data_IF_782680102822
#
_entry.id   IF_782680102822
#
_cell.length_a   1.000
_cell.length_b   1.000
_cell.length_c   1.000
_cell.angle_alpha   90.00
_cell.angle_beta   90.00
_cell.angle_gamma   90.00
#
_symmetry.space_group_name_H-M   'P 1'
#
loop_
_entity.id
_entity.type
_entity.pdbx_description
1 polymer ?
#
# COMPACT_ATOMS: atom_id res chain seq x y z
N UNK A 1 17.97 -14.00 -14.50
CA UNK A 1 16.56 -13.94 -15.22
C UNK A 1 16.09 -12.60 -14.21
N UNK A 2 16.99 -11.59 -15.25
CA UNK A 2 17.17 -10.31 -14.64
C UNK A 2 15.60 -9.14 -14.84
N UNK A 3 14.73 -9.41 -15.01
CA UNK A 3 13.77 -8.12 -15.31
C UNK A 3 13.29 -7.80 -14.21
N UNK A 4 13.85 -6.93 -13.99
CA UNK A 4 13.30 -5.43 -13.05
C UNK A 4 11.67 -5.56 -13.13
N UNK A 5 11.27 -6.00 -12.14
CA UNK A 5 9.22 -5.81 -12.42
C UNK A 5 8.95 -4.60 -13.27
N UNK A 6 8.54 -4.11 -14.08
CA UNK A 6 7.45 -2.89 -14.40
C UNK A 6 6.79 -2.91 -13.02
N UNK A 7 7.46 -1.66 -12.53
CA UNK A 7 6.48 -1.37 -11.33
C UNK A 7 5.10 -1.18 -11.66
N UNK A 8 4.16 -1.77 -10.58
CA UNK A 8 2.80 -1.73 -11.19
C UNK A 8 2.14 -0.08 -10.39
N UNK A 9 2.43 0.96 -11.51
CA UNK A 9 2.60 2.40 -11.90
C UNK A 9 1.54 2.51 -11.01
N UNK A 10 1.29 3.52 -10.36
CA UNK A 10 -0.01 4.05 -9.88
C UNK A 10 -0.33 5.00 -11.50
N UNK A 11 -1.63 5.27 -12.06
CA UNK A 11 -1.54 5.91 -13.41
C UNK A 11 -0.77 7.71 -12.96
N UNK A 12 0.03 8.05 -13.69
CA UNK A 12 0.40 9.51 -13.87
C UNK A 12 -0.36 10.41 -14.38
N UNK A 13 -1.76 10.76 -14.38
CA UNK A 13 -2.17 11.87 -15.54
C UNK A 13 -1.49 13.23 -14.74
N UNK A 14 -1.60 14.07 -15.68
CA UNK A 14 -1.07 15.64 -15.60
C UNK A 14 -0.24 16.15 -14.34
N UNK A 15 0.94 15.14 -14.63
CA UNK A 15 2.21 15.33 -13.23
C UNK A 15 1.02 14.63 -12.03
N UNK A 16 0.27 14.72 -11.70
CA UNK A 16 -0.92 13.97 -10.70
C UNK A 16 -0.53 12.51 -10.74
N UNK A 17 -0.53 11.69 -9.23
CA UNK A 17 -0.48 10.41 -9.53
C UNK A 17 -2.06 10.30 -8.87
N UNK A 18 -2.38 9.54 -9.93
CA UNK A 18 -4.29 8.87 -9.54
C UNK A 18 -4.42 7.38 -8.80
N UNK A 19 -3.86 7.35 -7.45
CA UNK A 19 -3.97 6.68 -6.88
C UNK A 19 -5.42 5.91 -6.56
N UNK A 20 -6.52 6.64 -6.44
CA UNK A 20 -7.62 5.93 -6.97
C UNK A 20 -8.06 5.28 -8.34
N UNK A 21 -7.21 5.38 -8.86
CA UNK A 21 -7.22 4.29 -10.60
C UNK A 21 -6.28 3.49 -10.84
N UNK A 22 -5.75 3.03 -9.38
CA UNK A 22 -5.47 1.55 -9.40
C UNK A 22 -6.12 0.57 -10.12
N UNK A 23 -5.77 0.13 -10.81
CA UNK A 23 -6.69 -1.06 -11.52
C UNK A 23 -7.63 -1.83 -10.64
N UNK A 24 -8.92 -1.91 -10.22
CA UNK A 24 -9.42 -2.38 -8.93
C UNK A 24 -9.10 -3.72 -8.55
N UNK A 25 -9.01 -4.67 -9.40
CA UNK A 25 -8.78 -6.13 -9.61
C UNK A 25 -7.40 -5.98 -9.33
N UNK A 26 -6.34 -5.69 -9.20
CA UNK A 26 -4.89 -5.78 -8.94
C UNK A 26 -4.55 -5.12 -7.78
N UNK A 27 -5.60 -4.08 -7.31
CA UNK A 27 -5.36 -3.76 -5.66
C UNK A 27 -6.11 -4.76 -5.16
N UNK A 28 -7.52 -5.47 -6.05
CA UNK A 28 -8.15 -6.46 -4.48
C UNK A 28 -7.11 -7.84 -4.59
N UNK A 29 -6.25 -8.43 -5.91
CA UNK A 29 -5.62 -8.95 -5.66
C UNK A 29 -4.39 -8.78 -4.66
N UNK A 30 -3.98 -7.63 -5.09
CA UNK A 30 -2.56 -7.54 -3.72
C UNK A 30 -3.23 -7.83 -2.35
N UNK A 31 -4.29 -7.13 -1.96
CA UNK A 31 -5.26 -7.36 -0.89
C UNK A 31 -5.70 -8.86 -0.44
N UNK A 32 -6.10 -9.46 -1.53
CA UNK A 32 -6.47 -11.12 -1.09
C UNK A 32 -5.24 -11.84 -1.00
N UNK A 33 -4.87 -11.62 -1.52
CA UNK A 33 -3.59 -12.91 -1.54
C UNK A 33 -2.18 -12.19 -1.14
N UNK A 34 -1.83 -11.15 -0.05
CA UNK A 34 -0.87 -10.37 0.15
C UNK A 34 0.20 -10.22 -0.59
N UNK A 35 -0.13 -9.54 -1.55
CA UNK A 35 0.88 -9.34 -2.74
C UNK A 35 1.65 -7.90 -2.24
N UNK A 36 3.04 -7.83 -3.04
CA UNK A 36 3.96 -6.70 -3.04
C UNK A 36 2.95 -5.71 -4.04
N UNK A 37 2.72 -4.57 -3.47
CA UNK A 37 2.12 -3.55 -5.35
C UNK A 37 3.12 -3.53 -6.24
N UNK A 38 4.47 -3.64 -5.71
CA UNK A 38 5.30 -3.11 -6.96
C UNK A 38 5.51 -4.18 -7.47
N UNK A 39 5.68 -5.37 -7.15
CA UNK A 39 6.65 -6.81 -7.79
C UNK A 39 5.65 -7.99 -8.11
N UNK A 40 4.87 -7.82 -7.33
CA UNK A 40 3.59 -9.07 -7.49
C UNK A 40 3.76 -10.03 -6.40
N UNK A 41 4.64 -10.09 -5.46
CA UNK A 41 5.29 -11.57 -4.91
C UNK A 41 4.73 -11.36 -3.47
N UNK A 42 4.81 -12.10 -2.68
CA UNK A 42 4.33 -12.54 -1.57
C UNK A 42 5.22 -11.85 -0.39
N UNK A 43 4.10 -10.95 -0.30
CA UNK A 43 4.94 -10.12 1.10
C UNK A 43 5.05 -11.26 2.39
N UNK A 44 6.20 -10.68 2.69
CA UNK A 44 6.11 -11.06 4.19
C UNK A 44 5.43 -10.60 5.45
N UNK A 45 5.93 -11.71 6.59
CA UNK A 45 4.59 -11.08 7.79
C UNK A 45 4.25 -9.52 8.01
N UNK A 46 5.86 -8.98 8.09
CA UNK A 46 5.59 -7.47 7.72
C UNK A 46 6.30 -6.50 6.82
N UNK A 47 5.27 -5.87 6.17
CA UNK A 47 5.10 -5.16 5.25
C UNK A 47 5.65 -3.87 5.30
N UNK A 48 5.96 -2.95 4.30
CA UNK A 48 5.95 -1.49 4.36
C UNK A 48 5.04 -0.83 4.05
N UNK A 49 4.16 -0.04 3.90
CA UNK A 49 2.48 1.29 3.75
C UNK A 49 3.35 2.74 3.86
N UNK A 50 2.66 3.24 2.86
CA UNK A 50 2.73 4.31 2.59
C UNK A 50 0.97 4.90 3.05
N UNK A 51 1.91 6.30 4.57
CA UNK A 51 0.44 6.45 5.23
C UNK A 51 0.58 8.18 5.31
N UNK A 52 -0.71 8.82 4.51
CA UNK A 52 -1.05 10.02 4.81
C UNK A 52 -2.34 10.48 5.69
N UNK A 53 -2.51 11.50 6.36
CA UNK A 53 -3.66 11.86 7.21
C UNK A 53 -4.27 10.49 7.75
N UNK A 54 -3.69 9.94 8.34
CA UNK A 54 -4.01 8.66 8.79
C UNK A 54 -4.69 7.18 8.20
N UNK A 55 -4.52 7.55 6.69
CA UNK A 55 -4.95 6.43 5.44
C UNK A 55 -3.62 6.07 5.13
N UNK A 56 -3.73 4.50 4.56
CA UNK A 56 -2.76 4.20 3.31
C UNK A 56 -3.21 4.28 2.05
N UNK A 57 -2.17 4.92 1.58
CA UNK A 57 -2.22 6.17 0.51
C UNK A 57 -3.00 5.02 -0.76
N UNK A 58 -1.73 3.82 -1.12
CA UNK A 58 -2.09 2.96 -2.17
C UNK A 58 -3.35 1.93 -1.75
N UNK A 59 -3.75 1.45 -0.48
CA UNK A 59 -4.51 1.03 -0.07
C UNK A 59 -3.85 -0.79 -0.29
N UNK A 60 -2.48 -0.78 -0.09
CA UNK A 60 -1.74 -1.83 -0.47
C UNK A 60 -0.68 -1.75 -0.15
N UNK A 61 0.34 -2.66 0.39
CA UNK A 61 1.50 -3.14 1.01
C UNK A 61 2.74 -3.15 -0.39
N UNK A 62 4.18 -3.21 0.92
CA UNK A 62 5.19 -3.36 -0.40
C UNK A 62 6.25 -3.75 0.50
N UNK A 63 7.36 -4.48 -0.22
CA UNK A 63 8.10 -5.02 0.62
C UNK A 63 9.17 -3.74 1.08
N UNK A 64 10.29 -3.60 2.10
CA UNK A 64 10.76 -2.51 2.67
C UNK A 64 11.89 -2.56 1.13
N UNK A 65 12.50 -3.29 0.73
CA UNK A 65 13.16 -2.88 -0.50
C UNK A 65 12.37 -1.80 -2.12
N UNK A 66 11.37 -2.77 -1.83
CA UNK A 66 10.44 -1.85 -3.39
C UNK A 66 10.17 -0.51 -3.40
N UNK A 67 9.46 -0.48 -1.16
CA UNK A 67 9.54 0.61 -0.44
C UNK A 67 10.59 1.99 -1.35
N UNK A 68 11.86 1.16 -0.91
CA UNK A 68 12.92 2.36 -1.30
C UNK A 68 13.03 2.46 -2.86
N UNK A 69 12.73 1.51 -3.35
CA UNK A 69 12.78 1.94 -5.10
C UNK A 69 11.35 2.68 -5.47
N UNK A 70 10.44 2.63 -5.01
CA UNK A 70 9.24 3.36 -5.22
C UNK A 70 9.12 5.19 -4.72
N UNK A 71 10.04 4.95 -3.96
CA UNK A 71 10.76 6.26 -3.57
C UNK A 71 11.14 7.44 -4.11
N UNK A 72 12.53 6.48 -5.35
CA UNK A 72 13.30 7.11 -6.04
C UNK A 72 12.75 7.16 -7.42
N UNK A 73 11.92 6.25 -7.64
CA UNK A 73 11.06 6.59 -8.89
C UNK A 73 9.39 7.06 -9.19
N UNK A 74 8.65 7.37 -7.93
CA UNK A 74 7.27 7.56 -7.95
C UNK A 74 7.38 9.26 -7.50
N UNK A 75 7.40 10.33 -8.37
CA UNK A 75 7.68 11.56 -7.91
C UNK A 75 6.69 11.82 -7.04
N UNK A 76 5.65 11.18 -6.81
CA UNK A 76 4.64 11.80 -5.66
C UNK A 76 5.14 11.05 -4.37
N UNK A 77 5.50 9.57 -4.53
CA UNK A 77 6.32 9.54 -2.89
C UNK A 77 7.69 10.36 -2.76
N UNK A 78 8.19 10.43 -3.88
CA UNK A 78 9.52 11.33 -3.63
C UNK A 78 9.53 12.97 -3.24
N UNK A 79 8.72 13.59 -3.28
CA UNK A 79 7.89 14.63 -3.28
C UNK A 79 6.84 14.84 -3.19
N UNK A 80 5.87 14.45 -2.31
CA UNK A 80 5.14 14.03 -1.96
C UNK A 80 4.16 16.01 -1.32
N UNK A 81 2.99 16.51 -2.35
CA UNK A 81 2.07 17.26 -1.90
C UNK A 81 1.35 17.55 -0.56
N UNK A 82 1.65 16.20 0.56
CA UNK A 82 1.01 16.48 1.82
C UNK A 82 2.20 15.72 2.66
N UNK A 83 2.32 15.81 4.04
CA UNK A 83 3.01 15.02 4.95
C UNK A 83 2.67 13.43 4.82
N UNK A 84 3.58 12.58 4.29
CA UNK A 84 3.89 11.18 3.62
C UNK A 84 4.59 10.51 4.92
N UNK A 85 4.41 9.35 5.55
CA UNK A 85 5.45 8.36 6.53
C UNK A 85 5.18 7.06 5.68
N UNK A 86 6.78 6.33 5.66
CA UNK A 86 6.54 5.04 5.50
C UNK A 86 6.39 4.15 6.87
N UNK A 87 5.32 3.20 7.00
CA UNK A 87 4.77 2.86 8.06
C UNK A 87 5.63 0.89 7.69
N UNK A 88 6.19 0.65 9.02
CA UNK A 88 5.70 -0.91 9.31
C UNK A 88 4.69 -1.49 9.68
N UNK A 89 3.52 -2.50 8.86
CA UNK A 89 2.73 -3.22 9.44
C UNK A 89 2.36 -4.36 9.04
N UNK A 90 2.04 -5.15 10.40
CA UNK A 90 1.35 -6.55 9.58
C UNK A 90 0.05 -6.51 9.30
N UNK A 91 -0.57 -7.95 8.79
CA UNK A 91 -1.87 -7.67 8.12
C UNK A 91 -2.80 -7.74 9.42
N UNK A 92 -2.68 -8.02 10.97
CA UNK A 92 -3.02 -7.96 11.72
C UNK A 92 -3.17 -6.10 12.38
N UNK A 93 -2.41 -5.41 11.65
CA UNK A 93 -2.10 -3.93 12.14
C UNK A 93 -3.42 -3.25 10.87
N UNK A 94 -4.05 -4.23 10.16
CA UNK A 94 -4.94 -3.26 8.96
C UNK A 94 -6.07 -3.63 9.28
N UNK A 95 -6.92 -2.67 8.82
CA UNK A 95 -8.76 -2.35 8.85
C UNK A 95 -8.87 -2.23 6.75
N UNK A 96 -10.09 -3.46 6.74
CA UNK A 96 -10.13 -3.32 5.36
C UNK A 96 -12.05 -2.20 5.82
N UNK A 97 -11.98 -0.90 5.04
CA UNK A 97 -13.16 -0.73 5.20
C UNK A 97 -13.66 -0.52 6.81
N UNK A 98 -12.74 -0.10 7.51
CA UNK A 98 -12.76 -0.19 9.05
C UNK A 98 -13.06 -1.66 9.98
N UNK A 99 -13.10 -2.54 9.01
CA UNK A 99 -13.17 -3.94 9.40
C UNK A 99 -11.46 -4.41 9.50
N UNK A 100 -11.67 -5.39 10.95
CA UNK A 100 -10.44 -6.00 10.54
C UNK A 100 -9.73 -7.10 9.42
N UNK A 101 -8.66 -6.44 8.96
CA UNK A 101 -8.25 -7.09 7.48
C UNK A 101 -7.95 -8.72 7.86
N UNK A 102 -8.18 -9.62 7.11
CA UNK A 102 -7.71 -10.93 7.17
C UNK A 102 -6.97 -11.36 5.89
N UNK A 103 -5.76 -12.20 5.75
CA UNK A 103 -5.12 -12.63 4.34
C UNK A 103 -6.30 -13.76 4.13
N UNK A 104 -6.36 -14.25 2.78
CA UNK A 104 -7.23 -14.78 2.32
C UNK A 104 -8.98 -14.38 2.40
N UNK A 105 -9.31 -13.50 3.46
CA UNK A 105 -10.40 -13.16 3.23
C UNK A 105 -10.99 -12.82 2.30
N UNK A 106 -12.44 -12.90 2.18
CA UNK A 106 -13.35 -12.04 0.95
C UNK A 106 -13.14 -10.62 1.14
N UNK A 107 -12.45 -10.09 0.58
CA UNK A 107 -12.70 -8.35 0.45
C UNK A 107 -13.40 -7.73 -0.06
N UNK A 108 -14.19 -7.20 -0.25
CA UNK A 108 -15.12 -6.28 -1.63
C UNK A 108 -13.84 -5.79 -2.66
N UNK A 109 -14.35 -5.68 -3.62
CA UNK A 109 -13.91 -5.17 -4.51
C UNK A 109 -12.31 -3.95 -4.71
N UNK A 110 -12.15 -3.70 -3.65
CA UNK A 110 -11.84 -2.19 -3.22
C UNK A 110 -11.65 -2.03 -1.73
N UNK A 111 -11.85 -2.60 -1.06
CA UNK A 111 -11.40 -2.48 0.34
C UNK A 111 -10.35 -1.01 0.42
N UNK A 112 -10.57 0.10 1.40
CA UNK A 112 -9.94 1.05 1.79
C UNK A 112 -8.98 0.38 3.17
N UNK A 113 -7.74 0.62 3.05
CA UNK A 113 -6.77 0.19 4.00
C UNK A 113 -7.09 1.26 4.86
N UNK A 114 -6.81 0.92 6.53
CA UNK A 114 -6.29 2.02 7.33
C UNK A 114 -5.31 0.90 8.36
N UNK A 115 -4.47 2.27 8.88
CA UNK A 115 -3.95 1.27 10.25
C UNK A 115 -5.16 1.07 11.27
N UNK A 116 -4.85 0.16 12.20
CA UNK A 116 -5.69 0.20 13.49
C UNK A 116 -5.00 1.26 14.00
N UNK A 117 -5.97 2.12 15.12
CA UNK A 117 -5.33 2.80 16.45
C UNK A 117 -4.44 2.01 16.78
N UNK A 118 -3.46 2.67 17.01
CA UNK A 118 -2.37 1.98 18.69
C UNK A 118 -2.47 2.78 19.47
N UNK A 119 -2.85 2.16 20.33
CA UNK A 119 -3.62 2.89 21.91
C UNK A 119 -2.08 3.85 22.25
N UNK A 120 -1.63 4.72 21.92
CA UNK A 120 -0.44 5.51 22.22
C UNK A 120 -0.80 7.16 22.06
N UNK A 121 -1.66 7.20 22.86
CA UNK A 121 -2.09 8.36 22.78
C UNK A 121 -3.05 8.57 24.59
N UNK A 122 -2.41 7.87 25.67
CA UNK A 122 -3.03 7.91 26.95
C UNK A 122 -1.06 7.73 27.46
N UNK A 123 -0.69 9.23 27.23
CA UNK A 123 0.17 9.56 28.53
C UNK A 123 0.08 10.83 28.65
#
# INVERSE_FOLDING_TARGET
MDGLPVPWITLVIAGQVWWGHLHGERRRLCQQDWLCQVCGLLLPDSAAVFVADGRIVSDTAVHRRCAALALTVCPVLSRPQRPMALATAESDDLLADGVPYRRGGHLGYAARWSLRPRDRDRR
#
